data_IF_802405315567
#
_entry.id   IF_802405315567
#
_cell.length_a   1.000
_cell.length_b   1.000
_cell.length_c   1.000
_cell.angle_alpha   90.00
_cell.angle_beta   90.00
_cell.angle_gamma   90.00
#
_symmetry.space_group_name_H-M   'P 1'
#
loop_
_entity.id
_entity.type
_entity.pdbx_description
1 polymer ?
#
# COMPACT_ATOMS: atom_id res chain seq x y z
N UNK A 1 -34.96 -45.58 28.81
CA UNK A 1 -33.76 -45.55 28.46
C UNK A 1 -33.34 -44.43 27.19
N UNK A 2 -32.87 -43.83 27.34
CA UNK A 2 -30.92 -44.27 26.77
C UNK A 2 -31.22 -44.11 25.38
N UNK A 3 -30.63 -43.48 24.44
CA UNK A 3 -30.05 -42.42 24.34
C UNK A 3 -30.04 -41.72 23.00
N UNK A 4 -29.14 -40.18 23.04
CA UNK A 4 -28.49 -39.27 22.37
C UNK A 4 -28.38 -38.38 23.42
N UNK A 5 -27.14 -38.27 23.94
CA UNK A 5 -26.04 -36.99 24.35
C UNK A 5 -24.79 -37.24 23.48
N UNK A 6 -25.14 -36.46 22.40
CA UNK A 6 -23.62 -36.39 21.44
C UNK A 6 -23.19 -34.88 21.69
N UNK A 7 -22.21 -35.21 22.22
CA UNK A 7 -21.11 -34.50 22.92
C UNK A 7 -21.35 -32.67 22.05
N UNK A 8 -21.39 -31.91 23.23
CA UNK A 8 -21.36 -30.80 23.30
C UNK A 8 -19.91 -30.73 23.23
N UNK A 9 -18.63 -30.30 22.75
CA UNK A 9 -17.26 -30.12 23.02
C UNK A 9 -17.10 -29.25 23.24
N UNK A 10 -16.86 -29.07 24.55
CA UNK A 10 -16.48 -27.68 25.61
C UNK A 10 -15.44 -26.70 24.35
N UNK A 11 -15.81 -26.40 23.93
CA UNK A 11 -14.80 -25.09 23.37
C UNK A 11 -14.21 -24.35 24.28
N UNK A 12 -13.30 -24.39 24.77
CA UNK A 12 -12.30 -23.57 25.88
C UNK A 12 -13.38 -22.04 25.81
N UNK A 13 -13.52 -20.86 26.57
CA UNK A 13 -13.77 -19.88 26.39
C UNK A 13 -12.66 -19.09 25.66
N UNK A 14 -11.47 -19.53 25.76
CA UNK A 14 -10.34 -19.10 25.27
C UNK A 14 -10.31 -19.09 23.71
N UNK A 15 -10.26 -20.94 23.47
CA UNK A 15 -10.76 -20.77 22.18
C UNK A 15 -12.09 -19.51 21.73
N UNK A 16 -12.93 -19.58 21.80
CA UNK A 16 -14.09 -19.18 21.31
C UNK A 16 -13.70 -17.27 21.46
N UNK A 17 -13.00 -16.84 22.75
CA UNK A 17 -12.55 -15.59 22.42
C UNK A 17 -11.44 -15.23 21.12
N UNK A 18 -10.45 -15.85 20.94
CA UNK A 18 -9.40 -15.85 19.99
C UNK A 18 -10.32 -16.05 17.85
N UNK A 19 -11.06 -17.28 18.45
CA UNK A 19 -11.48 -16.99 17.05
C UNK A 19 -12.56 -15.89 16.18
N UNK A 20 -13.12 -15.30 17.41
CA UNK A 20 -14.13 -14.28 17.14
C UNK A 20 -13.34 -13.15 17.15
N UNK A 21 -11.84 -12.65 17.78
CA UNK A 21 -10.94 -11.71 17.58
C UNK A 21 -10.68 -12.20 15.61
N UNK A 22 -10.27 -12.98 15.31
CA UNK A 22 -10.09 -13.39 14.06
C UNK A 22 -11.26 -13.12 12.89
N UNK A 23 -12.74 -13.55 13.43
CA UNK A 23 -13.22 -12.93 12.67
C UNK A 23 -14.27 -11.39 12.61
N UNK A 24 -13.70 -10.70 14.02
CA UNK A 24 -14.31 -9.44 13.76
C UNK A 24 -13.05 -8.73 12.97
N UNK A 25 -11.53 -8.65 13.54
CA UNK A 25 -10.80 -8.04 12.93
C UNK A 25 -10.46 -8.20 11.04
N UNK A 26 -10.62 -9.64 10.98
CA UNK A 26 -10.67 -9.40 8.97
C UNK A 26 -12.02 -8.84 8.75
N UNK A 27 -13.30 -9.15 8.97
CA UNK A 27 -14.02 -8.25 8.19
C UNK A 27 -14.15 -6.58 8.49
N UNK A 28 -13.53 -6.03 9.79
CA UNK A 28 -13.32 -4.64 10.11
C UNK A 28 -12.54 -3.94 9.07
N UNK A 29 -11.28 -4.89 8.67
CA UNK A 29 -10.21 -4.47 8.28
C UNK A 29 -9.86 -5.10 6.50
N UNK A 30 -10.05 -6.48 6.59
CA UNK A 30 -10.28 -6.72 5.02
C UNK A 30 -11.51 -6.52 4.17
N UNK A 31 -12.40 -6.64 5.16
CA UNK A 31 -13.90 -6.60 4.02
C UNK A 31 -14.17 -4.93 4.47
N UNK A 32 -13.59 -4.22 5.19
CA UNK A 32 -13.90 -2.56 5.57
C UNK A 32 -15.58 -2.64 5.98
N UNK A 33 -15.80 -3.55 6.81
CA UNK A 33 -17.40 -3.37 7.43
C UNK A 33 -17.35 -2.61 8.60
N UNK A 34 -18.29 -1.32 8.49
CA UNK A 34 -18.15 -1.16 9.67
C UNK A 34 -18.29 -1.31 11.23
N UNK A 35 -17.71 -1.15 12.11
CA UNK A 35 -18.41 -1.81 13.58
C UNK A 35 -19.49 -1.58 14.41
N UNK A 36 -20.49 -0.60 13.46
CA UNK A 36 -22.22 -0.95 13.93
C UNK A 36 -22.40 -1.69 12.88
N UNK A 37 -22.51 -2.44 11.87
CA UNK A 37 -23.07 -3.18 11.12
C UNK A 37 -22.67 -4.22 11.67
N UNK A 38 -21.46 -4.74 12.17
CA UNK A 38 -20.84 -5.80 12.59
C UNK A 38 -22.25 -5.84 13.86
N UNK A 39 -21.74 -5.33 14.69
CA UNK A 39 -22.86 -5.13 16.08
C UNK A 39 -24.01 -5.23 16.17
N UNK A 40 -24.43 -4.93 15.31
CA UNK A 40 -26.32 -4.51 15.04
C UNK A 40 -26.89 -5.70 14.41
N UNK A 41 -26.18 -6.25 13.19
CA UNK A 41 -26.55 -7.07 12.54
C UNK A 41 -26.15 -8.90 12.63
N UNK A 42 -24.66 -9.21 11.97
CA UNK A 42 -24.08 -9.96 12.23
C UNK A 42 -23.96 -10.78 13.63
N UNK A 43 -23.56 -9.91 14.69
CA UNK A 43 -23.39 -10.41 16.08
C UNK A 43 -24.53 -10.69 16.75
N UNK A 44 -25.64 -9.41 16.41
CA UNK A 44 -26.53 -9.96 17.13
C UNK A 44 -27.73 -11.41 16.30
N UNK A 45 -27.64 -11.18 15.40
CA UNK A 45 -28.22 -12.54 14.79
C UNK A 45 -27.37 -13.85 15.52
N UNK A 46 -26.07 -13.80 15.71
CA UNK A 46 -25.68 -14.58 16.43
C UNK A 46 -25.48 -15.11 17.77
N UNK A 47 -26.69 -13.86 18.42
CA UNK A 47 -27.02 -14.41 19.57
C UNK A 47 -25.52 -13.53 21.10
N UNK A 48 -24.88 -12.50 19.79
CA UNK A 48 -24.07 -12.57 20.34
C UNK A 48 -24.09 -10.95 20.95
N UNK A 49 -24.84 -10.90 22.24
CA UNK A 49 -25.04 -9.08 22.67
C UNK A 49 -23.27 -8.56 22.82
N UNK A 50 -22.81 -7.06 21.87
CA UNK A 50 -21.54 -6.94 22.36
C UNK A 50 -22.05 -5.32 21.86
N UNK A 51 -21.14 -4.76 22.41
CA UNK A 51 -21.03 -3.18 21.89
C UNK A 51 -19.39 -2.80 20.59
N UNK A 52 -19.51 -1.58 20.18
CA UNK A 52 -18.86 -0.90 19.17
C UNK A 52 -17.82 -1.10 20.34
N UNK A 53 -17.60 -0.15 21.42
CA UNK A 53 -16.48 -0.22 21.97
C UNK A 53 -15.84 -1.46 22.30
N UNK A 54 -16.38 -2.74 22.84
CA UNK A 54 -15.45 -3.97 22.93
C UNK A 54 -15.04 -4.49 21.75
N UNK A 55 -15.52 -4.42 20.36
CA UNK A 55 -14.72 -4.47 19.67
C UNK A 55 -13.54 -3.55 18.77
N UNK A 56 -13.81 -1.99 19.25
CA UNK A 56 -12.30 -1.62 18.96
C UNK A 56 -11.35 -1.67 20.42
N UNK A 57 -11.77 -2.12 21.84
CA UNK A 57 -10.57 -2.58 23.10
C UNK A 57 -10.11 -3.34 22.34
N UNK A 58 -10.71 -4.88 21.55
CA UNK A 58 -10.14 -6.32 20.72
C UNK A 58 -9.37 -5.77 19.58
N UNK A 59 -9.50 -4.61 19.35
CA UNK A 59 -9.00 -4.26 17.87
C UNK A 59 -7.68 -3.77 18.28
N UNK A 60 -7.62 -3.10 19.56
CA UNK A 60 -6.79 -2.67 20.01
C UNK A 60 -5.35 -3.95 20.80
N UNK A 61 -5.90 -4.57 21.24
CA UNK A 61 -5.28 -5.90 22.00
C UNK A 61 -4.68 -6.52 21.16
N UNK A 62 -5.17 -6.91 19.76
CA UNK A 62 -4.37 -7.31 18.90
C UNK A 62 -3.75 -6.77 17.80
N UNK A 63 -3.75 -5.51 17.77
CA UNK A 63 -2.62 -4.39 17.39
C UNK A 63 -1.45 -4.66 18.34
N UNK A 64 -1.85 -4.47 19.70
CA UNK A 64 -0.60 -4.40 20.57
C UNK A 64 0.07 -5.59 20.41
N UNK A 65 -0.33 -7.16 20.23
CA UNK A 65 0.50 -7.93 19.95
C UNK A 65 1.04 -7.91 18.79
N UNK A 66 0.22 -7.15 17.43
CA UNK A 66 0.92 -7.54 16.27
C UNK A 66 2.23 -6.41 15.91
N UNK A 67 2.31 -5.31 16.71
CA UNK A 67 3.14 -4.15 17.12
C UNK A 67 4.63 -4.73 16.83
N UNK A 68 4.59 -6.02 18.13
CA UNK A 68 5.42 -6.32 18.59
C UNK A 68 6.57 -7.06 17.01
N UNK A 69 6.05 -7.48 16.05
CA UNK A 69 6.42 -7.97 15.02
C UNK A 69 6.87 -7.34 14.00
N UNK A 70 6.56 -5.72 13.63
CA UNK A 70 6.49 -4.97 12.98
C UNK A 70 8.22 -4.81 12.87
N UNK A 71 9.06 -4.56 13.56
CA UNK A 71 10.45 -4.50 13.64
C UNK A 71 11.15 -5.57 12.87
N UNK A 72 10.59 -6.83 13.13
CA UNK A 72 11.27 -7.90 12.09
C UNK A 72 10.69 -8.01 10.97
N UNK A 73 9.91 -6.78 10.40
CA UNK A 73 9.55 -7.38 8.93
C UNK A 73 10.30 -5.97 8.75
N UNK A 74 11.77 -6.50 8.40
CA UNK A 74 13.17 -5.75 8.43
C UNK A 74 12.89 -5.28 6.68
N UNK A 75 13.09 -4.30 5.90
CA UNK A 75 13.67 -3.41 4.65
C UNK A 75 15.12 -4.05 4.61
N UNK A 76 15.00 -5.18 4.29
CA UNK A 76 16.60 -5.34 4.23
C UNK A 76 17.68 -4.53 3.05
N UNK A 77 18.92 -4.10 3.31
CA UNK A 77 19.77 -3.25 2.86
C UNK A 77 19.66 -4.00 1.34
N UNK A 78 19.52 -2.43 0.43
CA UNK A 78 19.61 -2.84 -1.35
C UNK A 78 18.73 -3.18 -2.08
N UNK A 79 17.14 -2.86 -0.92
CA UNK A 79 15.72 -3.66 -1.40
C UNK A 79 15.01 -1.93 -2.48
N UNK A 80 13.95 -3.31 -3.45
CA UNK A 80 13.65 -2.08 -3.72
C UNK A 80 11.91 -1.45 -3.84
N UNK A 81 11.60 -0.58 -3.12
CA UNK A 81 10.69 -0.29 -2.54
C UNK A 81 9.64 0.90 -3.14
N UNK A 82 8.72 0.24 -3.05
CA UNK A 82 7.39 0.82 -3.82
C UNK A 82 6.53 1.61 -2.69
N UNK A 83 6.02 2.95 -2.76
CA UNK A 83 5.80 4.20 -1.74
C UNK A 83 4.28 4.93 -2.53
N UNK A 84 3.88 4.60 -1.91
CA UNK A 84 2.10 5.50 -2.28
C UNK A 84 1.61 6.22 -0.52
N UNK A 85 0.77 7.01 -0.78
CA UNK A 85 0.05 7.39 0.45
C UNK A 85 -1.89 8.11 0.66
N UNK A 86 -2.61 7.99 0.85
CA UNK A 86 -3.58 8.42 1.17
C UNK A 86 -4.29 9.14 2.26
N UNK A 87 -4.78 10.08 1.86
CA UNK A 87 -5.31 10.88 3.31
C UNK A 87 -6.90 10.17 4.03
N UNK A 88 -6.70 10.35 5.34
CA UNK A 88 -7.82 9.76 5.82
C UNK A 88 -8.08 11.01 6.90
N UNK A 89 -9.33 10.55 7.46
CA UNK A 89 -9.35 11.55 8.71
C UNK A 89 -9.59 10.61 10.26
N UNK A 90 -9.56 11.22 11.25
CA UNK A 90 -9.95 11.08 12.58
C UNK A 90 -10.39 12.11 13.34
N UNK A 91 -11.50 11.41 14.34
CA UNK A 91 -11.86 12.06 15.35
C UNK A 91 -11.07 13.13 16.27
N UNK A 92 -11.63 14.25 17.18
CA UNK A 92 -10.73 14.91 17.78
C UNK A 92 -12.41 15.41 18.61
N UNK A 93 -11.65 16.03 19.92
CA UNK A 93 -12.95 16.55 20.30
C UNK A 93 -13.29 18.35 19.94
N UNK A 94 -12.69 18.97 18.88
CA UNK A 94 -12.85 19.86 18.00
C UNK A 94 -13.47 19.63 16.17
N UNK A 95 -13.66 17.97 16.33
CA UNK A 95 -14.15 17.82 15.27
C UNK A 95 -13.09 16.33 14.19
N UNK A 96 -13.07 16.66 13.10
CA UNK A 96 -12.71 15.86 12.36
C UNK A 96 -10.77 16.30 11.87
N UNK A 97 -10.44 15.71 12.07
CA UNK A 97 -8.87 16.24 11.40
C UNK A 97 -8.05 14.94 10.04
N UNK A 98 -7.61 15.88 9.14
CA UNK A 98 -7.00 15.28 8.13
C UNK A 98 -5.59 14.32 8.60
N UNK A 99 -5.67 13.40 8.17
CA UNK A 99 -4.11 12.65 8.08
C UNK A 99 -4.02 11.68 7.11
N UNK A 100 -2.30 11.11 6.88
CA UNK A 100 -2.30 10.29 6.11
C UNK A 100 -1.90 9.33 6.67
N UNK A 101 -2.37 7.68 5.75
CA UNK A 101 -1.79 6.69 5.52
C UNK A 101 -0.79 6.21 4.83
N UNK A 102 0.93 5.94 4.92
CA UNK A 102 1.83 5.69 3.86
C UNK A 102 1.50 4.43 3.63
N UNK A 103 1.83 3.61 2.91
CA UNK A 103 1.97 2.45 2.29
C UNK A 103 3.61 2.26 1.73
N UNK A 104 4.37 1.04 2.05
CA UNK A 104 5.35 0.52 1.41
C UNK A 104 5.40 -0.97 1.13
N UNK A 105 5.52 -0.84 -0.27
CA UNK A 105 5.59 -2.26 -0.67
C UNK A 105 7.37 -2.77 -1.07
N UNK A 106 7.79 -3.93 -0.27
CA UNK A 106 9.06 -4.50 -1.16
C UNK A 106 8.26 -5.46 -1.59
N UNK A 107 8.27 -5.77 -2.74
CA UNK A 107 7.08 -7.21 -3.50
C UNK A 107 8.63 -8.06 -3.70
N UNK A 108 9.75 -8.21 -3.53
CA UNK A 108 11.10 -9.41 -3.43
C UNK A 108 10.73 -9.90 -2.50
N UNK A 109 10.44 -9.11 -1.58
CA UNK A 109 10.69 -9.60 -0.25
C UNK A 109 8.94 -10.39 0.62
N UNK A 110 8.17 -9.95 -0.23
CA UNK A 110 6.34 -10.06 -0.68
C UNK A 110 6.28 -9.49 1.26
N UNK A 111 6.34 -8.32 1.33
CA UNK A 111 6.24 -7.20 2.56
C UNK A 111 5.45 -6.19 1.88
N UNK A 112 4.03 -5.75 2.91
CA UNK A 112 3.66 -4.53 3.19
C UNK A 112 3.84 -3.53 4.34
N UNK A 113 4.39 -2.59 4.71
CA UNK A 113 4.09 -2.14 5.80
C UNK A 113 3.20 -0.83 5.48
N UNK A 114 2.80 -0.67 6.38
CA UNK A 114 1.65 0.44 6.78
C UNK A 114 2.08 1.45 7.75
N UNK A 115 1.98 2.46 7.48
CA UNK A 115 2.46 3.33 8.44
C UNK A 115 1.55 4.85 8.70
N UNK A 116 1.47 5.62 9.94
CA UNK A 116 1.25 7.08 9.65
C UNK A 116 1.58 7.56 11.03
N UNK A 117 2.04 8.63 10.86
CA UNK A 117 2.60 9.75 11.99
C UNK A 117 1.53 9.72 13.07
N UNK A 118 2.32 8.68 14.63
CA UNK A 118 1.36 9.66 15.16
C UNK A 118 1.14 10.78 15.79
N UNK A 119 -0.11 11.51 15.77
CA UNK A 119 -0.34 13.27 15.35
C UNK A 119 -0.54 13.16 17.42
N UNK A 120 -0.21 12.48 18.11
CA UNK A 120 0.09 12.56 19.24
C UNK A 120 1.48 13.05 19.90
N UNK A 121 1.25 14.61 20.84
CA UNK A 121 2.86 15.34 21.17
C UNK A 121 3.08 14.14 22.34
N UNK A 122 3.98 14.20 23.16
CA UNK A 122 4.09 14.00 24.11
C UNK A 122 3.62 14.56 25.68
N UNK A 123 2.80 15.20 25.44
CA UNK A 123 1.92 15.87 26.34
C UNK A 123 0.44 15.93 26.43
N UNK A 124 0.10 14.73 25.11
CA UNK A 124 -1.25 14.11 25.22
C UNK A 124 -1.87 15.01 23.97
N UNK A 125 -1.11 16.17 23.51
CA UNK A 125 -1.80 17.13 22.80
C UNK A 125 -1.90 16.39 20.93
N UNK A 126 -2.92 16.81 19.67
CA UNK A 126 -3.09 16.01 19.12
C UNK A 126 -2.72 17.33 17.64
N UNK A 127 -1.57 17.29 16.85
CA UNK A 127 -1.81 17.83 16.03
C UNK A 127 -2.25 17.29 14.53
N UNK A 128 -2.60 18.01 13.47
CA UNK A 128 -2.63 17.27 11.94
C UNK A 128 -1.14 16.62 11.59
N UNK A 129 -1.83 15.31 11.23
CA UNK A 129 -0.75 14.40 10.72
C UNK A 129 -0.40 14.86 9.29
N UNK A 130 0.90 14.76 8.96
CA UNK A 130 1.26 15.25 7.64
C UNK A 130 1.81 14.77 6.55
N UNK A 131 1.54 15.21 5.68
CA UNK A 131 2.08 14.70 3.92
C UNK A 131 3.61 14.83 3.88
N UNK A 132 4.21 15.23 5.07
CA UNK A 132 5.34 15.13 4.60
C UNK A 132 6.35 14.36 4.92
N UNK A 133 7.82 14.76 4.08
CA UNK A 133 8.73 14.00 4.17
C UNK A 133 9.43 13.36 5.06
N UNK A 134 9.29 14.03 6.06
CA UNK A 134 9.49 13.73 7.33
C UNK A 134 9.03 12.19 8.21
N UNK A 135 7.80 11.89 7.72
CA UNK A 135 7.14 10.83 8.04
C UNK A 135 7.55 9.57 7.64
N UNK A 136 8.34 9.88 6.25
CA UNK A 136 8.71 8.77 5.41
C UNK A 136 10.22 8.31 5.53
N UNK A 137 11.00 10.06 5.88
CA UNK A 137 12.41 9.34 6.52
C UNK A 137 12.94 8.85 7.77
N UNK A 138 11.66 9.55 8.92
CA UNK A 138 11.81 8.90 10.29
C UNK A 138 11.35 7.28 10.12
N UNK A 139 10.73 6.81 9.42
CA UNK A 139 10.20 5.17 8.87
C UNK A 139 11.58 4.55 8.35
N UNK A 140 12.04 4.89 7.58
CA UNK A 140 13.34 4.53 6.44
C UNK A 140 14.27 4.60 7.57
N UNK A 141 14.18 5.66 8.74
CA UNK A 141 15.97 5.54 9.67
C UNK A 141 16.79 5.57 8.50
N UNK A 142 18.12 4.46 9.19
CA UNK A 142 19.37 4.16 8.03
C UNK A 142 19.00 3.06 7.17
N UNK A 143 18.05 3.10 6.52
CA UNK A 143 17.73 2.00 5.59
C UNK A 143 18.39 2.64 4.14
N UNK A 144 19.14 1.97 4.26
CA UNK A 144 19.68 1.77 2.80
C UNK A 144 18.77 0.88 1.62
N UNK A 145 18.22 1.58 1.20
CA UNK A 145 17.44 1.15 -0.30
C UNK A 145 18.06 1.43 -0.87
N UNK A 146 17.73 0.68 -2.20
CA UNK A 146 18.66 0.54 -3.50
C UNK A 146 17.65 1.47 -4.52
N UNK A 147 16.15 1.67 -4.75
CA UNK A 147 15.47 2.08 -5.04
C UNK A 147 14.22 2.71 -4.33
N UNK A 148 13.64 3.45 -4.79
CA UNK A 148 12.03 3.75 -4.14
C UNK A 148 11.20 4.69 -5.08
N UNK A 149 10.43 3.77 -5.66
CA UNK A 149 9.24 4.18 -6.35
C UNK A 149 7.71 5.41 -6.16
N UNK A 150 7.38 6.15 -6.75
CA UNK A 150 6.38 6.17 -6.50
C UNK A 150 5.23 7.21 -6.97
N UNK A 151 4.36 8.16 -7.21
CA UNK A 151 3.69 9.01 -8.05
C UNK A 151 4.16 10.01 -8.24
N UNK A 152 5.35 9.92 -8.17
CA UNK A 152 6.00 11.79 -8.34
C UNK A 152 5.69 12.58 -7.63
N UNK A 153 4.85 12.65 -6.82
CA UNK A 153 5.20 13.47 -5.67
C UNK A 153 6.63 13.81 -5.26
N UNK A 154 6.63 15.11 -5.32
CA UNK A 154 8.21 16.13 -5.58
C UNK A 154 9.35 15.50 -4.14
N UNK A 155 8.12 15.93 -3.19
CA UNK A 155 8.58 14.94 -1.79
C UNK A 155 9.58 14.04 -1.66
N UNK A 156 9.69 13.07 -2.43
CA UNK A 156 10.14 12.13 -2.51
C UNK A 156 11.58 12.43 -3.02
N UNK A 157 11.82 13.25 -3.79
CA UNK A 157 13.19 13.65 -4.78
C UNK A 157 14.07 13.88 -4.08
N UNK A 158 14.13 14.26 -2.41
CA UNK A 158 15.13 14.98 -1.69
C UNK A 158 14.47 14.68 -0.24
N UNK A 159 15.37 13.52 -0.14
CA UNK A 159 15.62 13.22 2.03
C UNK A 159 16.68 13.81 2.06
N UNK A 160 16.37 14.76 3.06
CA UNK A 160 17.31 15.82 3.80
C UNK A 160 17.97 17.17 3.27
N UNK A 161 17.31 17.91 2.24
CA UNK A 161 18.21 18.13 1.03
C UNK A 161 19.39 17.86 0.48
N UNK A 162 19.71 16.80 0.49
CA UNK A 162 20.41 16.07 0.25
C UNK A 162 20.45 14.90 -1.10
N UNK A 163 20.81 14.55 -2.19
CA UNK A 163 20.69 13.83 -2.93
C UNK A 163 20.59 12.97 -2.61
N UNK A 164 19.74 11.43 -2.17
CA UNK A 164 19.56 10.23 -1.59
C UNK A 164 20.72 9.33 -2.73
N UNK A 165 21.75 8.69 -2.36
CA UNK A 165 21.87 7.29 -3.36
C UNK A 165 21.65 6.53 -3.30
N UNK A 166 19.95 6.62 -3.94
CA UNK A 166 18.92 5.90 -4.16
C UNK A 166 17.99 6.18 -5.38
N UNK A 167 17.90 5.28 -6.34
CA UNK A 167 17.64 5.00 -7.93
C UNK A 167 15.64 5.84 -7.32
N UNK A 168 15.76 6.84 -7.69
CA UNK A 168 14.40 7.42 -7.46
C UNK A 168 13.50 7.00 -8.63
N UNK A 169 12.22 6.45 -8.90
CA UNK A 169 11.50 6.12 -10.11
C UNK A 169 10.03 6.58 -9.90
N UNK A 170 9.73 7.20 -11.05
CA UNK A 170 8.15 7.52 -10.68
C UNK A 170 7.34 6.61 -12.06
N UNK A 171 6.44 6.87 -11.63
CA UNK A 171 5.21 5.91 -12.41
C UNK A 171 4.60 6.36 -13.39
N UNK A 172 4.63 5.60 -14.82
CA UNK A 172 4.56 6.30 -15.68
C UNK A 172 3.05 6.06 -16.24
N UNK A 173 2.44 5.27 -15.53
CA UNK A 173 0.97 5.29 -14.76
C UNK A 173 -0.12 6.68 -14.89
N UNK A 174 1.00 7.26 -14.32
CA UNK A 174 0.62 9.18 -13.86
C UNK A 174 0.71 9.99 -14.09
N UNK A 175 1.95 9.67 -15.26
CA UNK A 175 1.66 10.55 -16.70
C UNK A 175 0.66 10.07 -17.70
N UNK A 176 0.31 9.09 -17.81
CA UNK A 176 -0.37 8.50 -18.87
C UNK A 176 -1.95 9.26 -18.58
N UNK A 177 -1.81 9.21 -17.09
CA UNK A 177 -3.84 9.39 -16.69
C UNK A 177 -3.77 10.89 -16.93
N UNK A 178 -2.28 11.55 -16.98
CA UNK A 178 -2.89 13.16 -17.46
C UNK A 178 -3.13 13.43 -18.77
N UNK A 179 -2.47 12.79 -20.05
CA UNK A 179 -2.70 13.07 -21.11
C UNK A 179 -3.84 12.08 -21.34
N UNK A 180 -4.11 11.16 -20.31
CA UNK A 180 -5.68 10.39 -20.72
C UNK A 180 -6.94 11.77 -20.59
N UNK A 181 -6.82 12.73 -19.46
CA UNK A 181 -7.26 13.68 -19.21
C UNK A 181 -7.62 14.79 -20.26
N UNK A 182 -6.53 15.34 -20.80
CA UNK A 182 -5.83 16.17 -21.80
C UNK A 182 -7.02 15.84 -23.06
N UNK A 183 -6.86 14.12 -23.16
CA UNK A 183 -7.67 14.12 -24.48
C UNK A 183 -9.08 13.91 -24.68
N UNK A 184 -9.36 13.24 -23.30
CA UNK A 184 -11.04 12.87 -22.54
C UNK A 184 -12.03 14.76 -22.69
N UNK A 185 -10.83 15.88 -22.59
CA UNK A 185 -11.29 17.18 -22.99
C UNK A 185 -10.70 17.70 -24.39
N UNK A 186 -10.88 16.71 -25.34
CA UNK A 186 -10.74 17.27 -26.69
C UNK A 186 -9.30 17.83 -27.33
N UNK A 187 -8.22 17.66 -26.23
CA UNK A 187 -6.89 17.76 -27.23
C UNK A 187 -6.41 16.66 -27.77
N UNK A 188 -6.40 16.48 -28.80
CA UNK A 188 -6.17 14.98 -29.63
C UNK A 188 -4.39 14.91 -29.91
N UNK A 189 -3.61 15.78 -29.73
CA UNK A 189 -1.98 15.97 -29.74
C UNK A 189 -1.98 14.84 -28.63
N UNK A 190 -2.70 14.78 -27.49
CA UNK A 190 -2.57 13.72 -25.99
C UNK A 190 -2.30 12.40 -26.57
N UNK A 191 -3.47 12.04 -27.74
CA UNK A 191 -3.14 10.45 -27.92
C UNK A 191 -2.16 10.60 -28.78
N UNK A 192 -1.14 10.99 -29.16
CA UNK A 192 -0.15 10.46 -29.36
C UNK A 192 0.61 9.99 -28.28
N UNK A 193 1.21 10.66 -27.63
CA UNK A 193 1.92 10.24 -25.58
C UNK A 193 1.44 8.96 -25.78
N UNK A 194 -0.20 9.10 -25.27
CA UNK A 194 -0.91 7.77 -25.31
C UNK A 194 -0.40 6.15 -25.81
N UNK A 195 0.04 6.70 -27.50
CA UNK A 195 -0.11 5.18 -28.04
C UNK A 195 1.47 4.64 -27.97
N UNK A 196 2.63 5.91 -27.86
CA UNK A 196 3.52 5.36 -27.44
C UNK A 196 3.85 4.91 -26.18
N UNK A 197 3.39 5.45 -25.04
CA UNK A 197 2.81 5.01 -23.65
C UNK A 197 2.45 3.57 -23.81
N UNK A 198 1.18 3.10 -24.77
CA UNK A 198 1.10 2.49 -24.24
C UNK A 198 2.14 1.17 -25.27
N UNK A 199 2.34 1.00 -26.34
CA UNK A 199 3.75 0.19 -26.83
C UNK A 199 4.79 0.21 -25.73
N UNK A 200 4.81 0.62 -24.79
CA UNK A 200 5.89 0.59 -23.70
C UNK A 200 5.59 -0.63 -22.90
N UNK A 201 4.08 -0.04 -22.26
CA UNK A 201 3.13 -1.13 -21.43
C UNK A 201 2.55 -2.52 -22.08
N UNK A 202 2.54 -2.64 -23.63
CA UNK A 202 2.57 -3.64 -24.42
C UNK A 202 4.13 -4.56 -24.24
N UNK A 203 5.15 -3.93 -24.18
CA UNK A 203 6.47 -4.84 -23.89
C UNK A 203 6.21 -5.11 -22.87
N UNK A 204 5.82 -4.60 -21.80
CA UNK A 204 5.74 -4.90 -20.17
C UNK A 204 4.65 -6.10 -19.80
N UNK A 205 4.14 -5.57 -20.63
CA UNK A 205 3.01 -6.95 -20.50
C UNK A 205 3.34 -8.78 -21.24
N UNK A 206 4.26 -8.37 -22.09
CA UNK A 206 4.70 -9.19 -23.23
C UNK A 206 5.74 -10.20 -22.12
N UNK A 207 6.85 -9.42 -21.11
CA UNK A 207 7.68 -9.71 -20.40
C UNK A 207 7.29 -10.34 -19.09
N UNK A 208 5.62 -10.36 -18.70
CA UNK A 208 5.17 -10.78 -17.60
C UNK A 208 4.49 -11.96 -18.03
N UNK A 209 3.66 -12.11 -19.56
CA UNK A 209 4.05 -13.18 -20.24
C UNK A 209 4.56 -14.27 -20.59
N UNK A 210 5.67 -14.16 -20.95
CA UNK A 210 6.97 -14.77 -21.27
C UNK A 210 7.76 -15.15 -19.43
N UNK A 211 7.09 -14.68 -18.42
CA UNK A 211 8.19 -14.57 -17.38
C UNK A 211 9.93 -14.58 -17.67
N UNK A 212 10.05 -13.47 -18.30
CA UNK A 212 11.86 -13.40 -18.40
C UNK A 212 12.77 -12.46 -17.56
N UNK A 213 13.59 -13.52 -17.17
CA UNK A 213 14.46 -13.04 -16.20
C UNK A 213 15.09 -11.75 -16.25
N UNK A 214 14.82 -10.57 -15.08
CA UNK A 214 15.28 -9.22 -14.88
C UNK A 214 16.90 -9.14 -15.79
N UNK A 215 17.81 -9.69 -16.09
CA UNK A 215 18.80 -9.32 -17.35
C UNK A 215 18.08 -9.69 -18.85
N UNK A 216 17.48 -10.00 -19.27
CA UNK A 216 16.85 -10.12 -20.33
C UNK A 216 15.52 -8.65 -20.45
N UNK A 217 15.03 -8.39 -19.34
CA UNK A 217 13.87 -7.06 -19.16
C UNK A 217 14.44 -5.84 -19.11
N UNK A 218 15.97 -5.86 -18.74
CA UNK A 218 16.93 -4.78 -18.95
C UNK A 218 17.80 -4.33 -19.86
N UNK A 219 18.07 -5.63 -20.82
CA UNK A 219 18.06 -6.03 -22.08
C UNK A 219 17.09 -5.31 -22.89
N UNK A 220 15.99 -5.87 -22.74
CA UNK A 220 14.82 -5.29 -23.55
C UNK A 220 14.25 -4.15 -23.59
N UNK A 221 14.36 -3.34 -22.24
CA UNK A 221 14.35 -2.05 -21.84
C UNK A 221 15.21 -0.83 -22.60
N UNK A 222 16.74 -1.49 -22.79
CA UNK A 222 17.05 -0.46 -23.80
C UNK A 222 18.02 -1.12 -25.12
N UNK A 223 16.57 -2.04 -26.09
CA UNK A 223 16.65 -2.12 -27.21
C UNK A 223 16.47 -0.97 -28.37
N UNK A 224 17.13 -1.08 -29.42
CA UNK A 224 16.50 0.04 -30.02
C UNK A 224 15.02 0.21 -30.22
N UNK A 225 14.03 -0.54 -30.39
CA UNK A 225 12.87 -0.68 -30.53
C UNK A 225 12.24 0.84 -29.21
N UNK A 226 12.82 0.52 -28.06
CA UNK A 226 12.51 0.91 -27.05
C UNK A 226 12.85 2.16 -27.09
N UNK A 227 14.21 2.15 -27.40
CA UNK A 227 14.87 3.84 -27.28
C UNK A 227 14.01 4.39 -28.71
N UNK A 228 14.17 3.99 -29.42
CA UNK A 228 13.21 5.07 -30.67
C UNK A 228 11.49 5.28 -30.12
N UNK A 229 10.92 4.54 -29.66
CA UNK A 229 9.87 5.12 -28.42
C UNK A 229 9.98 6.34 -27.43
N UNK A 230 11.08 6.06 -26.82
CA UNK A 230 11.82 7.33 -25.98
C UNK A 230 12.38 8.51 -26.66
N UNK A 231 13.03 7.96 -27.54
CA UNK A 231 13.52 8.94 -28.22
C UNK A 231 11.93 9.93 -29.30
N UNK A 232 11.22 9.23 -29.79
CA UNK A 232 9.80 9.88 -30.20
C UNK A 232 9.27 10.71 -29.12
N UNK A 233 9.38 10.30 -27.96
CA UNK A 233 8.45 11.25 -26.78
C UNK A 233 9.58 12.47 -26.36
N UNK A 234 10.28 12.03 -26.65
CA UNK A 234 11.24 13.23 -26.19
C UNK A 234 11.48 14.35 -27.39
N UNK A 235 11.73 14.24 -28.57
CA UNK A 235 11.27 14.99 -29.74
C UNK A 235 10.14 15.66 -29.84
N UNK A 236 8.63 15.19 -29.36
CA UNK A 236 7.44 15.76 -29.25
C UNK A 236 7.20 16.15 -28.24
N UNK A 237 7.81 16.11 -27.01
CA UNK A 237 7.98 16.46 -25.68
C UNK A 237 8.59 18.45 -25.87
N UNK A 238 9.39 18.58 -26.78
CA UNK A 238 10.08 19.67 -27.41
C UNK A 238 9.34 20.72 -28.33
N UNK A 239 9.10 19.98 -29.24
CA UNK A 239 8.57 20.61 -30.49
C UNK A 239 6.58 21.17 -29.90
N UNK A 240 6.38 20.36 -29.39
CA UNK A 240 4.81 20.93 -29.21
C UNK A 240 4.35 21.88 -28.42
N UNK A 241 5.42 22.51 -27.00
CA UNK A 241 5.37 23.74 -26.48
C UNK A 241 5.69 24.86 -27.62
N UNK A 242 6.28 24.64 -28.63
CA UNK A 242 6.53 25.90 -29.35
C UNK A 242 5.37 26.35 -30.57
N UNK A 243 3.86 25.37 -30.21
CA UNK A 243 3.02 25.60 -31.01
C UNK A 243 1.57 26.77 -29.92
N UNK A 244 0.91 27.66 -30.94
CA UNK A 244 0.18 28.38 -30.19
C UNK A 244 -0.42 28.29 -29.03
N UNK A 245 -0.69 29.15 -27.65
CA UNK A 245 -1.25 28.94 -26.73
C UNK A 245 -3.03 28.60 -26.95
N UNK A 246 -3.74 28.75 -28.34
CA UNK A 246 -5.04 28.74 -28.55
C UNK A 246 -4.93 27.23 -28.79
N UNK A 247 -4.03 26.62 -29.01
CA UNK A 247 -3.69 24.85 -29.74
C UNK A 247 -3.61 23.98 -28.42
N UNK A 248 -3.18 24.59 -26.53
CA UNK A 248 -2.86 23.89 -25.73
C UNK A 248 -3.53 23.93 -24.55
N UNK A 249 -4.61 23.37 -24.46
CA UNK A 249 -5.16 23.41 -23.32
C UNK A 249 -4.46 23.01 -21.56
N UNK A 250 -4.97 23.32 -20.92
CA UNK A 250 -3.88 23.52 -19.54
C UNK A 250 -4.11 22.13 -19.00
N UNK A 251 -4.74 21.19 -19.20
CA UNK A 251 -4.55 19.86 -18.75
C UNK A 251 -3.45 19.30 -19.89
N UNK A 252 -3.20 19.60 -21.56
CA UNK A 252 -2.52 19.45 -22.11
C UNK A 252 -0.91 19.71 -21.44
N UNK A 253 -0.66 21.37 -21.01
CA UNK A 253 0.44 21.71 -20.47
C UNK A 253 0.71 21.17 -19.07
N UNK A 254 -0.25 20.99 -18.38
CA UNK A 254 0.44 19.87 -17.20
C UNK A 254 0.56 18.53 -17.29
N UNK A 255 -0.08 18.00 -18.51
CA UNK A 255 0.44 16.49 -18.60
C UNK A 255 2.11 16.55 -18.93
N UNK A 256 2.50 17.63 -20.32
CA UNK A 256 3.68 17.88 -20.58
C UNK A 256 4.53 18.21 -19.63
N UNK A 257 4.42 18.95 -18.79
CA UNK A 257 5.00 19.85 -17.92
C UNK A 257 5.36 18.84 -16.65
N UNK A 258 4.86 17.82 -16.37
CA UNK A 258 4.74 16.49 -15.73
C UNK A 258 5.90 15.49 -16.11
N UNK A 259 5.41 15.53 -17.96
CA UNK A 259 6.45 14.53 -18.18
C UNK A 259 8.12 15.19 -18.39
N UNK A 260 8.20 16.28 -18.77
CA UNK A 260 9.32 16.63 -18.61
C UNK A 260 10.12 17.25 -17.29
N UNK A 261 9.19 17.71 -15.97
CA UNK A 261 9.90 17.32 -14.11
C UNK A 261 10.47 16.04 -14.08
N UNK A 262 9.68 14.96 -14.69
CA UNK A 262 9.79 13.69 -14.26
C UNK A 262 10.32 12.58 -15.09
N UNK A 263 11.33 13.68 -16.23
CA UNK A 263 11.57 12.45 -17.13
C UNK A 263 12.61 11.61 -17.17
N UNK A 264 13.82 11.91 -16.06
CA UNK A 264 14.94 10.84 -15.59
C UNK A 264 13.93 9.59 -14.76
N UNK A 265 13.30 10.35 -14.17
CA UNK A 265 12.88 9.63 -13.12
C UNK A 265 11.85 8.27 -13.71
N UNK A 266 10.70 8.74 -14.64
CA UNK A 266 10.17 8.55 -15.54
C UNK A 266 10.67 7.43 -15.74
N UNK A 267 11.93 7.00 -16.55
CA UNK A 267 12.75 6.14 -17.41
C UNK A 267 13.53 5.28 -16.67
N UNK A 268 13.64 5.88 -15.05
CA UNK A 268 14.90 5.20 -14.35
C UNK A 268 14.47 3.66 -14.23
N UNK A 269 13.43 3.18 -14.76
CA UNK A 269 12.93 1.33 -14.55
C UNK A 269 13.91 0.86 -15.82
N UNK A 270 14.40 1.53 -16.77
CA UNK A 270 15.13 0.93 -17.56
C UNK A 270 16.62 0.74 -17.18
N UNK A 271 16.79 1.47 -15.92
CA UNK A 271 18.43 1.05 -15.27
C UNK A 271 18.60 -0.42 -14.70
N UNK A 272 18.05 -1.01 -14.33
CA UNK A 272 17.49 -2.51 -13.98
C UNK A 272 16.17 -3.09 -14.31
N UNK A 273 16.22 -4.52 -14.13
CA UNK A 273 15.15 -5.05 -14.83
C UNK A 273 14.40 -6.03 -13.84
N UNK A 274 14.74 -5.35 -12.62
CA UNK A 274 13.79 -5.57 -11.26
C UNK A 274 12.96 -4.57 -11.28
N UNK A 275 13.00 -3.48 -11.65
CA UNK A 275 12.55 -2.38 -11.25
C UNK A 275 11.00 -2.23 -12.37
N UNK A 276 10.11 -2.00 -11.69
CA UNK A 276 8.27 -1.50 -12.69
C UNK A 276 8.27 -0.77 -12.83
N UNK A 277 7.84 -0.61 -14.66
CA UNK A 277 7.72 0.63 -15.28
C UNK A 277 6.56 1.57 -14.32
N UNK A 278 5.41 0.85 -13.47
CA UNK A 278 4.39 2.15 -13.06
C UNK A 278 4.70 1.20 -11.73
N UNK A 279 4.10 2.14 -10.12
CA UNK A 279 3.92 1.72 -8.50
C UNK A 279 2.24 0.85 -8.63
N UNK A 280 2.42 0.42 -9.39
CA UNK A 280 0.67 -0.79 -9.01
C UNK A 280 0.69 -1.33 -8.00
N UNK A 281 2.25 -1.77 -7.88
CA UNK A 281 1.84 -2.79 -6.31
C UNK A 281 1.80 -1.84 -4.81
N UNK A 282 2.32 -0.57 -4.85
CA UNK A 282 1.95 0.51 -3.84
C UNK A 282 0.12 0.97 -3.96
N UNK A 283 0.00 1.54 -5.10
CA UNK A 283 -1.41 1.74 -5.56
C UNK A 283 -2.38 0.58 -5.41
N UNK A 284 -1.91 -0.81 -5.81
CA UNK A 284 -2.79 -1.90 -5.31
C UNK A 284 -3.04 -2.12 -3.62
N UNK A 285 -1.96 -1.94 -3.13
CA UNK A 285 -1.74 -2.30 -1.56
C UNK A 285 -2.35 -1.44 -0.49
N UNK A 286 -2.64 0.02 -1.06
CA UNK A 286 -3.26 0.98 -0.54
C UNK A 286 -4.92 1.10 -0.66
N UNK A 287 -5.49 1.12 -1.62
CA UNK A 287 -6.61 0.50 -2.10
C UNK A 287 -7.94 0.03 -1.07
N UNK A 288 -7.11 -1.00 -0.20
CA UNK A 288 -8.04 -1.65 1.33
C UNK A 288 -8.45 0.17 1.88
N UNK A 289 -7.70 0.88 1.86
CA UNK A 289 -7.78 1.90 2.99
C UNK A 289 -8.80 2.77 1.97
N UNK A 290 -8.85 3.08 1.06
CA UNK A 290 -10.10 4.07 -0.12
C UNK A 290 -11.35 2.88 0.51
N UNK A 291 -11.14 1.87 0.39
CA UNK A 291 -12.76 1.58 0.88
C UNK A 291 -13.36 1.66 2.24
N UNK A 292 -12.52 1.35 3.14
CA UNK A 292 -12.30 1.81 4.51
C UNK A 292 -12.90 3.47 4.70
N UNK A 293 -12.30 4.85 4.24
CA UNK A 293 -12.84 5.43 3.90
C UNK A 293 -14.64 5.46 3.58
N UNK A 294 -14.70 4.84 2.34
CA UNK A 294 -16.12 4.81 1.71
C UNK A 294 -16.61 4.45 2.72
N UNK A 295 -16.55 3.19 3.78
CA UNK A 295 -17.39 2.74 4.42
C UNK A 295 -18.00 3.25 5.96
N UNK A 296 -16.73 3.54 5.92
CA UNK A 296 -16.62 4.17 8.09
C UNK A 296 -16.26 5.48 8.19
N UNK A 297 -15.94 6.64 6.81
CA UNK A 297 -15.85 7.84 7.31
C UNK A 297 -14.41 8.37 7.62
N UNK A 298 -14.48 8.21 8.97
CA UNK A 298 -13.50 8.05 9.98
C UNK A 298 -12.77 7.30 10.90
N UNK A 299 -11.54 7.46 11.44
CA UNK A 299 -11.13 6.69 12.47
C UNK A 299 -11.68 7.38 13.86
N UNK A 300 -12.31 6.95 14.95
CA UNK A 300 -12.45 7.56 15.81
C UNK A 300 -11.47 8.14 16.93
N UNK A 301 -10.00 7.92 16.33
CA UNK A 301 -8.96 8.46 17.38
C UNK A 301 -7.94 8.08 16.42
N UNK A 302 -6.30 8.67 16.48
CA UNK A 302 -5.22 8.58 16.19
C UNK A 302 -5.08 7.38 16.70
N UNK A 303 -4.99 6.52 17.57
CA UNK A 303 -4.71 5.06 17.52
C UNK A 303 -5.65 4.23 16.91
N UNK A 304 -6.72 4.68 16.59
CA UNK A 304 -7.75 3.66 15.63
C UNK A 304 -7.34 4.15 14.37
N UNK A 305 -6.33 4.69 13.44
CA UNK A 305 -5.73 4.91 12.66
C UNK A 305 -4.30 4.02 12.90
N UNK A 306 -3.53 4.37 13.58
CA UNK A 306 -2.18 3.52 14.04
C UNK A 306 -2.65 1.43 13.60
N UNK A 307 -3.98 1.03 14.78
CA UNK A 307 -4.17 -0.11 14.28
C UNK A 307 -4.96 -0.54 13.08
N UNK A 308 -5.28 0.46 12.27
CA UNK A 308 -5.37 0.57 10.77
C UNK A 308 -4.46 -0.31 10.06
N UNK A 309 -3.30 0.92 10.27
CA UNK A 309 -1.59 0.54 9.72
C UNK A 309 -1.54 -0.92 10.00
N UNK A 310 -1.50 -1.27 11.29
CA UNK A 310 -1.13 -2.17 12.09
C UNK A 310 -1.70 -3.62 11.06
N UNK A 311 -2.75 -3.65 11.06
CA UNK A 311 -3.53 -4.84 10.31
C UNK A 311 -3.61 -5.08 9.09
N UNK A 312 -3.62 -3.57 8.61
CA UNK A 312 -3.47 -3.51 7.13
C UNK A 312 -1.91 -4.06 6.63
N UNK A 313 -0.77 -3.61 6.87
CA UNK A 313 0.69 -4.56 7.38
C UNK A 313 0.52 -6.09 7.00
N UNK A 314 0.44 -6.53 8.36
CA UNK A 314 -0.27 -8.23 8.58
C UNK A 314 -1.22 -8.67 6.96
N UNK A 315 -2.18 -7.91 6.83
CA UNK A 315 -3.51 -8.62 6.11
C UNK A 315 -3.16 -7.96 4.46
N UNK A 316 -2.31 -6.86 4.06
CA UNK A 316 -1.69 -7.05 2.43
C UNK A 316 -0.35 -7.79 2.33
N UNK A 317 0.51 -8.06 3.33
CA UNK A 317 1.80 -9.27 3.95
C UNK A 317 1.48 -10.32 3.47
N UNK A 318 0.16 -10.72 3.76
CA UNK A 318 -0.50 -12.09 4.10
C UNK A 318 -1.31 -12.37 2.46
N UNK A 319 -1.89 -11.42 1.93
CA UNK A 319 -1.90 -11.46 0.31
C UNK A 319 -0.35 -11.49 -0.51
N UNK A 320 0.53 -10.87 -0.23
CA UNK A 320 1.58 -10.94 -1.30
C UNK A 320 2.40 -11.89 -1.30
N UNK A 321 1.95 -12.78 0.20
CA UNK A 321 2.52 -14.10 0.17
C UNK A 321 1.15 -15.69 -0.10
N UNK A 322 0.32 -14.97 -0.13
CA UNK A 322 -0.68 -16.10 -0.97
C UNK A 322 -1.41 -16.82 0.00
N UNK A 323 -1.14 -16.74 1.63
CA UNK A 323 -1.83 -16.96 2.62
C UNK A 323 -2.94 -16.37 3.33
N UNK A 324 -3.55 -16.91 4.09
CA UNK A 324 -4.94 -16.79 4.61
C UNK A 324 -4.88 -15.93 6.25
N UNK A 325 -5.25 -14.50 5.87
CA UNK A 325 -4.87 -13.85 7.14
C UNK A 325 -5.86 -14.34 8.36
N UNK A 326 -7.01 -14.85 7.81
CA UNK A 326 -7.55 -15.21 9.39
C UNK A 326 -6.72 -16.76 9.74
N UNK A 327 -5.94 -17.30 9.06
CA UNK A 327 -5.15 -18.42 9.53
C UNK A 327 -3.74 -18.01 10.20
N UNK A 328 -3.24 -16.97 9.45
CA UNK A 328 -1.89 -16.16 10.22
C UNK A 328 -2.21 -15.85 11.75
N UNK A 329 -3.47 -14.69 11.55
CA UNK A 329 -3.73 -14.21 12.64
C UNK A 329 -3.61 -14.90 14.10
N UNK A 330 -4.64 -16.11 13.77
CA UNK A 330 -5.13 -17.07 15.00
C UNK A 330 -3.41 -17.82 15.14
N UNK A 331 -2.83 -18.01 14.18
CA UNK A 331 -1.60 -19.10 14.74
C UNK A 331 -0.95 -17.95 15.47
N UNK A 332 -0.60 -16.73 15.08
CA UNK A 332 0.22 -15.68 15.50
C UNK A 332 -0.08 -15.27 16.70
N UNK A 333 -1.15 -15.51 17.15
CA UNK A 333 -2.02 -15.03 18.33
C UNK A 333 -1.98 -15.92 19.71
N UNK A 334 -2.19 -17.36 19.30
CA UNK A 334 -1.77 -18.46 19.34
C UNK A 334 -0.31 -19.02 20.47
N UNK A 335 0.64 -18.34 19.44
CA UNK A 335 1.94 -18.63 19.25
C UNK A 335 2.24 -16.99 20.79
N UNK A 336 2.16 -16.15 20.80
CA UNK A 336 2.60 -15.08 21.18
C UNK A 336 1.84 -15.27 22.38
N UNK A 337 0.22 -15.65 22.87
CA UNK A 337 -0.22 -16.09 24.23
C UNK A 337 0.63 -17.30 24.93
N UNK A 338 1.23 -18.10 23.82
CA UNK A 338 2.04 -19.21 24.44
C UNK A 338 3.46 -18.86 25.12
N UNK A 339 3.74 -17.26 24.99
CA UNK A 339 5.18 -16.61 25.51
C UNK A 339 6.26 -17.03 24.41
N UNK A 340 5.78 -16.63 23.33
CA UNK A 340 6.80 -17.31 22.06
C UNK A 340 7.42 -15.58 21.92
N UNK A 341 8.66 -15.43 21.57
CA UNK A 341 9.45 -14.28 21.17
C UNK A 341 10.29 -13.89 20.00
N UNK A 342 10.15 -15.12 19.50
CA UNK A 342 11.31 -15.26 18.17
C UNK A 342 10.38 -14.50 17.04
N UNK A 343 10.14 -12.95 16.77
CA UNK A 343 9.41 -12.20 15.89
C UNK A 343 9.32 -12.81 14.62
N UNK A 344 10.89 -12.85 13.90
CA UNK A 344 11.44 -13.31 13.17
C UNK A 344 10.64 -14.90 12.41
N UNK A 345 10.33 -15.29 12.86
CA UNK A 345 9.97 -16.71 12.69
C UNK A 345 8.80 -16.96 12.82
N UNK A 346 7.65 -15.38 13.17
CA UNK A 346 6.23 -15.49 13.62
C UNK A 346 5.52 -14.38 12.48
N UNK A 347 6.61 -14.06 11.03
CA UNK A 347 6.00 -13.38 10.28
C UNK A 347 5.10 -13.95 9.15
N UNK A 348 4.44 -13.81 7.99
CA UNK A 348 3.81 -14.15 7.07
C UNK A 348 4.89 -15.31 6.61
N UNK A 349 5.77 -14.64 6.16
CA UNK A 349 7.05 -15.82 5.10
C UNK A 349 7.50 -16.21 5.92
N UNK A 350 7.40 -16.59 7.31
CA UNK A 350 8.15 -17.69 8.42
C UNK A 350 7.50 -18.50 9.39
N UNK A 351 6.27 -18.29 9.64
CA UNK A 351 5.55 -19.07 10.07
C UNK A 351 4.85 -20.34 10.17
N UNK A 352 5.02 -20.70 8.63
CA UNK A 352 5.19 -21.71 8.14
C UNK A 352 3.82 -22.69 7.31
N UNK A 353 2.86 -21.41 7.23
CA UNK A 353 1.36 -21.48 6.86
C UNK A 353 1.58 -21.93 5.08
N UNK A 354 0.61 -22.47 4.55
CA UNK A 354 0.32 -23.44 3.17
C UNK A 354 0.41 -21.93 2.51
N UNK A 355 0.75 -21.47 1.14
CA UNK A 355 -0.66 -20.85 0.42
C UNK A 355 -1.50 -21.39 -0.06
N UNK A 356 -2.44 -20.71 -0.16
CA UNK A 356 -3.86 -21.20 -0.09
C UNK A 356 -4.64 -20.59 -1.55
N UNK A 357 -3.86 -20.27 -2.27
CA UNK A 357 -4.02 -20.22 -3.80
C UNK A 357 -5.65 -19.04 -3.60
N UNK A 358 -6.47 -18.48 -2.87
CA UNK A 358 -6.93 -17.61 -2.36
C UNK A 358 -7.17 -16.20 -2.92
N UNK A 359 -5.35 -15.85 -3.40
CA UNK A 359 -5.55 -13.89 -3.65
C UNK A 359 -4.51 -13.88 -5.12
#
# INVERSE_FOLDING_TARGET
MAVLRAGKASVSSVTLRVVMAVVVMFNKYQMSTPSYRETKNRLADMNWDTCRQNLSNRADKGAVQLNKLIPALNLQAGSDVNVDETWERYQTHKGHKKTYMWCLVNKKAGIVIFFSEDCTDADGSKHEGGRRRKVLTDFLGDAKLRSLQSDGYKVYMYLDEELIDIDYLCCLAHARAKFKKALEQGCEKARYFLLKIGSLYSREEEYRRLDLPPDEIFKRHNDAYTDGIVEDLWKELFDLPALPESEMSGLMRRALNYLHSFWKQLFNYRRNGEYTIDNLAAERAIRPLTVQRKNSLFFGSTQGALNSATYNTFIETCKQMGISFRDYYRRVMKELQAGRVDYENLLPQTIGLKSTNKY
#
